data_IF_963506224048
#
_entry.id   IF_963506224048
#
_cell.length_a   1.000
_cell.length_b   1.000
_cell.length_c   1.000
_cell.angle_alpha   90.00
_cell.angle_beta   90.00
_cell.angle_gamma   90.00
#
_symmetry.space_group_name_H-M   'P 1'
#
loop_
_entity.id
_entity.type
_entity.pdbx_description
1 polymer ?
#
# COMPACT_ATOMS: atom_id res chain seq x y z
N UNK A 1 -0.84 24.36 -2.91
CA UNK A 1 -1.87 23.39 -1.81
C UNK A 1 -0.97 22.02 -2.10
N UNK A 2 -0.42 21.69 -0.68
CA UNK A 2 0.09 19.77 -0.78
C UNK A 2 -0.62 19.47 -0.23
N UNK A 3 -0.98 18.20 -0.76
CA UNK A 3 -2.16 17.24 -0.31
C UNK A 3 -0.96 16.11 0.37
N UNK A 4 -1.30 16.18 1.69
CA UNK A 4 -0.83 15.18 2.40
C UNK A 4 -1.59 13.96 2.36
N UNK A 5 -1.50 12.36 2.04
CA UNK A 5 -1.88 11.26 2.02
C UNK A 5 -1.71 10.86 3.75
N UNK A 6 -2.63 10.31 4.07
CA UNK A 6 -2.76 8.77 5.38
C UNK A 6 -2.24 7.68 4.62
N UNK A 7 -1.38 7.19 5.27
CA UNK A 7 -0.80 5.94 4.91
C UNK A 7 -0.57 4.86 5.79
N UNK A 8 -0.72 3.51 5.38
CA UNK A 8 -1.15 2.52 6.33
C UNK A 8 0.05 1.53 5.34
N UNK A 9 0.98 1.33 6.54
CA UNK A 9 1.95 -0.13 5.79
C UNK A 9 1.49 -0.97 6.62
N UNK A 10 1.51 -2.12 5.47
CA UNK A 10 1.37 -3.60 5.89
C UNK A 10 2.30 -4.50 5.40
N UNK A 11 3.17 -4.45 6.16
CA UNK A 11 4.82 -5.45 6.21
C UNK A 11 5.00 -5.82 7.48
N UNK A 12 5.36 -7.12 7.10
CA UNK A 12 6.46 -7.93 8.53
C UNK A 12 7.25 -8.11 8.84
N UNK A 13 8.24 -7.30 7.75
CA UNK A 13 9.55 -6.97 7.63
C UNK A 13 10.08 -5.74 8.28
N UNK A 14 10.43 -5.32 9.69
CA UNK A 14 10.58 -3.89 10.36
C UNK A 14 11.44 -3.34 9.42
N UNK A 15 12.64 -3.62 8.81
CA UNK A 15 13.33 -2.55 8.19
C UNK A 15 12.60 -1.70 6.56
N UNK A 16 11.88 -2.79 6.30
CA UNK A 16 10.96 -2.50 4.91
C UNK A 16 9.96 -1.55 5.17
N UNK A 17 9.62 -1.49 6.41
CA UNK A 17 8.47 -0.63 7.06
C UNK A 17 9.28 0.61 8.08
N UNK A 18 10.54 0.70 8.32
CA UNK A 18 11.61 1.51 8.33
C UNK A 18 11.82 2.58 7.20
N UNK A 19 11.86 1.70 6.28
CA UNK A 19 12.90 2.35 5.27
C UNK A 19 11.48 3.16 4.29
N UNK A 20 10.17 2.25 3.92
CA UNK A 20 9.26 3.17 3.87
C UNK A 20 8.40 4.36 4.17
N UNK A 21 8.53 4.00 5.92
CA UNK A 21 8.15 5.28 6.55
C UNK A 21 9.17 6.52 6.29
N UNK A 22 10.41 6.49 6.43
CA UNK A 22 11.20 7.55 6.09
C UNK A 22 10.70 7.86 4.97
N UNK A 23 11.24 6.87 3.53
CA UNK A 23 10.66 7.52 2.19
C UNK A 23 9.17 8.42 1.97
N UNK A 24 8.50 8.12 2.48
CA UNK A 24 6.81 8.68 2.16
C UNK A 24 6.58 9.80 3.48
N UNK A 25 7.59 9.68 4.66
CA UNK A 25 7.02 10.94 5.77
C UNK A 25 7.49 12.05 5.34
N UNK A 26 8.24 12.33 4.71
CA UNK A 26 8.55 13.67 3.97
C UNK A 26 7.17 14.33 3.35
N UNK A 27 6.23 13.79 2.16
CA UNK A 27 5.28 14.23 1.93
C UNK A 27 4.13 13.46 2.61
N UNK A 28 3.86 13.02 2.99
CA UNK A 28 2.67 11.74 3.77
C UNK A 28 2.90 11.73 4.99
N UNK A 29 1.62 11.19 5.37
CA UNK A 29 1.53 11.11 7.09
C UNK A 29 1.38 9.21 6.92
N UNK A 30 2.63 9.04 7.53
CA UNK A 30 2.42 7.45 7.91
C UNK A 30 1.51 7.09 9.11
N UNK A 31 0.39 6.53 9.25
CA UNK A 31 -0.44 6.45 10.55
C UNK A 31 -0.41 5.58 11.32
N UNK A 32 0.95 4.26 10.33
CA UNK A 32 0.53 3.27 11.16
C UNK A 32 1.10 1.65 10.52
N UNK A 33 1.54 1.46 10.99
CA UNK A 33 1.88 -0.15 9.94
C UNK A 33 1.48 -1.18 11.00
N UNK A 34 1.26 -2.49 10.27
CA UNK A 34 0.67 -3.81 10.80
C UNK A 34 1.50 -4.84 9.96
N UNK A 35 1.18 -6.15 10.90
CA UNK A 35 1.95 -7.41 10.31
C UNK A 35 1.70 -8.26 9.66
N UNK A 36 0.06 -8.36 9.50
CA UNK A 36 -0.88 -9.51 9.43
C UNK A 36 -2.42 -9.02 8.56
N UNK A 37 -2.59 -10.11 7.88
CA UNK A 37 -3.65 -9.57 7.00
C UNK A 37 -5.19 -8.85 8.03
N UNK A 38 -4.81 -9.96 9.30
CA UNK A 38 -6.16 -9.46 10.15
C UNK A 38 -6.17 -7.83 10.98
N UNK A 39 -4.63 -7.79 11.86
CA UNK A 39 -4.12 -6.66 11.71
C UNK A 39 -4.97 -5.60 11.11
N UNK A 40 -4.65 -5.39 9.33
CA UNK A 40 -5.12 -4.85 8.32
C UNK A 40 -6.19 -4.29 8.30
N UNK A 41 -7.48 -5.55 8.21
CA UNK A 41 -8.85 -5.20 8.20
C UNK A 41 -8.72 -4.22 9.31
N UNK A 42 -8.61 -4.57 10.77
CA UNK A 42 -9.18 -3.70 11.57
C UNK A 42 -8.54 -2.29 11.34
N UNK A 43 -7.29 -2.54 10.97
CA UNK A 43 -6.70 -0.87 11.46
C UNK A 43 -7.32 -0.38 10.19
N UNK A 44 -7.74 -0.27 8.93
CA UNK A 44 -8.21 0.28 7.89
C UNK A 44 -9.54 0.90 8.85
N UNK A 45 -10.24 -0.15 9.02
CA UNK A 45 -11.55 0.69 10.17
C UNK A 45 -10.98 1.89 10.87
N UNK A 46 -10.10 1.46 11.70
CA UNK A 46 -9.82 2.54 12.80
C UNK A 46 -9.00 3.45 12.20
N UNK A 47 -8.59 3.43 11.48
CA UNK A 47 -7.47 4.65 11.00
C UNK A 47 -7.72 4.95 9.80
N UNK A 48 -8.58 4.60 9.24
CA UNK A 48 -8.89 5.34 7.28
C UNK A 48 -8.24 5.78 6.70
N UNK A 49 -6.98 5.01 6.41
CA UNK A 49 -6.02 5.28 5.43
C UNK A 49 -6.40 5.74 4.07
N UNK A 50 -6.35 6.51 3.28
CA UNK A 50 -6.09 6.83 1.89
C UNK A 50 -5.32 5.84 1.15
N UNK A 51 -4.24 5.42 1.69
CA UNK A 51 -3.37 4.52 0.67
C UNK A 51 -2.65 3.55 1.80
N UNK A 52 -3.14 2.30 1.41
CA UNK A 52 -2.20 0.89 2.09
C UNK A 52 -0.55 0.58 1.36
N UNK A 53 -0.14 0.45 1.47
CA UNK A 53 1.46 -0.28 0.80
C UNK A 53 0.93 -1.46 1.82
N UNK A 54 0.53 -1.84 0.58
CA UNK A 54 0.69 -3.67 1.15
C UNK A 54 1.74 -4.87 0.45
N UNK A 55 2.26 -5.63 1.61
CA UNK A 55 3.21 -6.42 1.25
C UNK A 55 2.61 -7.78 0.58
N UNK A 56 2.86 -8.37 -0.11
CA UNK A 56 2.00 -9.60 -1.56
C UNK A 56 2.40 -10.45 -0.05
N UNK A 57 3.20 -10.74 0.63
CA UNK A 57 3.86 -12.05 1.70
C UNK A 57 3.27 -11.78 2.74
N UNK A 58 2.47 -11.42 3.46
CA UNK A 58 1.94 -11.07 4.09
C UNK A 58 2.02 -12.70 5.23
N UNK A 59 2.46 -12.78 6.60
CA UNK A 59 2.86 -13.97 7.46
C UNK A 59 1.30 -14.83 7.28
N UNK A 60 0.53 -14.30 7.73
CA UNK A 60 -1.01 -14.86 7.78
C UNK A 60 -1.97 -15.12 6.50
N UNK A 61 -0.76 -14.70 5.73
CA UNK A 61 -2.00 -15.28 4.32
C UNK A 61 -1.85 -14.59 3.04
N UNK A 62 -3.68 -14.28 2.77
CA UNK A 62 -4.16 -13.90 1.79
C UNK A 62 -3.81 -12.35 1.11
N UNK A 63 -2.80 -11.50 1.09
CA UNK A 63 -2.79 -10.36 0.67
C UNK A 63 -3.81 -9.77 -0.66
N UNK A 64 -4.16 -10.76 -1.41
CA UNK A 64 -5.17 -10.24 -2.62
C UNK A 64 -5.88 -10.32 -1.88
N UNK A 65 -7.15 -11.34 -1.41
CA UNK A 65 -8.23 -11.34 -1.05
C UNK A 65 -8.02 -10.14 0.22
N UNK A 66 -7.42 -9.54 1.44
CA UNK A 66 -7.49 -8.58 1.69
C UNK A 66 -7.75 -6.97 0.97
N UNK A 67 -6.84 -7.07 -0.14
CA UNK A 67 -6.57 -6.15 -1.00
C UNK A 67 -8.02 -6.02 -1.97
N UNK A 68 -8.82 -7.30 -2.23
CA UNK A 68 -10.27 -7.05 -2.77
C UNK A 68 -11.30 -7.01 -1.80
N UNK A 69 -11.35 -6.89 -0.25
CA UNK A 69 -12.36 -7.01 0.32
C UNK A 69 -11.98 -5.90 0.47
N UNK A 70 -10.66 -4.89 0.91
CA UNK A 70 -10.64 -3.15 1.24
C UNK A 70 -11.11 -2.63 0.18
N UNK A 71 -11.01 -3.20 -1.30
CA UNK A 71 -11.11 -2.39 -1.79
C UNK A 71 -12.44 -2.16 -2.32
N UNK A 72 -13.80 -3.62 -1.91
CA UNK A 72 -14.60 -3.53 -2.57
C UNK A 72 -15.81 -2.80 -1.24
N UNK A 73 -14.91 -2.26 -0.30
CA UNK A 73 -15.82 -2.25 1.06
C UNK A 73 -15.58 -0.17 1.43
N UNK A 74 -14.09 -0.14 0.71
CA UNK A 74 -13.85 1.04 0.84
C UNK A 74 -13.30 1.78 -0.32
N UNK A 75 -14.20 2.09 -1.30
CA UNK A 75 -13.99 2.45 -2.33
C UNK A 75 -12.75 3.59 -2.69
N UNK A 76 -12.95 4.96 -1.53
CA UNK A 76 -11.64 5.28 -1.46
C UNK A 76 -10.50 5.53 -1.13
N UNK A 77 -10.38 4.14 -0.66
CA UNK A 77 -8.79 3.60 0.03
C UNK A 77 -8.41 3.05 -1.16
N UNK A 78 -6.79 3.55 -1.07
CA UNK A 78 -6.06 2.65 -2.40
C UNK A 78 -5.17 1.87 -2.11
N UNK A 79 -5.12 0.80 -2.79
CA UNK A 79 -3.61 -0.37 -2.32
C UNK A 79 -2.71 -0.56 -3.41
N UNK A 80 -1.43 -0.14 -2.86
CA UNK A 80 -0.41 -0.59 -3.71
C UNK A 80 -0.02 -1.10 -2.94
N UNK A 81 0.35 -2.51 -4.08
CA UNK A 81 0.67 -3.92 -3.61
C UNK A 81 2.48 -3.96 -3.12
N UNK A 82 3.12 -3.87 -2.68
CA UNK A 82 4.66 -3.95 -2.57
C UNK A 82 5.33 -5.50 -2.69
N UNK A 83 6.11 -5.79 -3.44
CA UNK A 83 6.84 -7.18 -3.52
C UNK A 83 7.69 -7.29 -3.80
N UNK A 84 8.92 -8.32 -3.40
CA UNK A 84 9.94 -8.43 -4.12
C UNK A 84 10.10 -9.86 -5.33
N UNK A 85 8.68 -9.42 -5.82
CA UNK A 85 8.70 -10.77 -7.21
C UNK A 85 7.83 -10.14 -8.00
N UNK A 86 9.02 -9.65 -9.24
CA UNK A 86 7.98 -9.41 -10.49
C UNK A 86 7.51 -10.29 -11.45
N UNK A 87 6.37 -10.97 -11.19
CA UNK A 87 6.21 -11.93 -11.90
C UNK A 87 4.92 -11.10 -12.21
N UNK A 88 5.02 -11.34 -14.24
CA UNK A 88 3.73 -10.86 -14.41
C UNK A 88 2.44 -10.84 -14.29
N UNK A 89 2.40 -12.49 -13.98
CA UNK A 89 0.97 -13.27 -13.21
C UNK A 89 0.33 -12.47 -11.71
N UNK A 90 1.58 -12.34 -11.11
CA UNK A 90 1.59 -11.66 -9.88
C UNK A 90 0.97 -10.62 -10.24
N UNK A 91 1.92 -9.62 -10.73
CA UNK A 91 1.34 -8.32 -11.46
C UNK A 91 -0.30 -8.06 -11.77
N UNK A 92 -0.89 -9.08 -12.50
CA UNK A 92 -1.84 -9.09 -13.77
C UNK A 92 -3.19 -9.56 -12.38
N UNK A 93 -2.85 -10.33 -10.80
CA UNK A 93 -3.78 -10.89 -10.06
C UNK A 93 -3.63 -9.77 -9.18
N UNK A 94 -2.49 -8.82 -8.96
CA UNK A 94 -2.72 -7.77 -8.05
C UNK A 94 -3.58 -6.60 -8.41
N UNK A 95 -3.86 -6.27 -9.43
CA UNK A 95 -4.84 -5.53 -10.87
C UNK A 95 -6.07 -5.54 -10.45
N UNK A 96 -6.19 -7.20 -10.81
CA UNK A 96 -7.72 -7.69 -10.74
C UNK A 96 -7.70 -7.50 -9.03
N UNK A 97 -7.32 -7.81 -8.23
CA UNK A 97 -7.80 -7.70 -6.99
C UNK A 97 -8.20 -6.37 -6.46
N UNK A 98 -8.32 -5.25 -7.43
CA UNK A 98 -8.22 -4.48 -7.36
C UNK A 98 -7.26 -2.72 -6.96
N UNK A 99 -5.95 -3.40 -6.58
CA UNK A 99 -4.81 -2.50 -6.61
C UNK A 99 -4.53 -1.66 -7.52
N UNK A 100 -4.39 -0.54 -7.09
CA UNK A 100 -4.22 0.40 -8.31
C UNK A 100 -2.79 1.19 -8.66
N UNK A 101 -1.71 0.01 -8.10
CA UNK A 101 -0.49 -0.41 -8.47
C UNK A 101 0.15 -1.04 -7.76
N UNK A 102 1.13 -1.86 -9.04
CA UNK A 102 2.46 -3.03 -8.36
C UNK A 102 3.60 -2.41 -8.50
N UNK A 103 4.41 -2.45 -7.07
CA UNK A 103 5.76 -1.86 -6.95
C UNK A 103 6.19 -3.04 -6.49
N UNK A 104 7.76 -3.09 -7.53
CA UNK A 104 8.72 -3.65 -7.00
C UNK A 104 9.59 -3.16 -5.79
N UNK A 105 9.90 -4.06 -4.87
CA UNK A 105 10.09 -3.21 -3.20
C UNK A 105 11.78 -3.56 -3.87
N UNK A 106 12.53 -3.25 -5.50
CA UNK A 106 13.91 -3.50 -5.49
C UNK A 106 14.20 -1.53 -5.80
N UNK A 107 13.17 -1.14 -5.86
CA UNK A 107 12.61 -0.20 -6.59
C UNK A 107 11.99 0.91 -5.96
N UNK A 108 12.79 1.85 -4.86
CA UNK A 108 12.08 2.87 -3.81
C UNK A 108 11.61 4.04 -4.82
N UNK A 109 12.19 4.85 -5.73
CA UNK A 109 11.68 5.61 -6.80
C UNK A 109 9.67 5.48 -7.25
N UNK A 110 10.16 3.99 -7.82
CA UNK A 110 8.52 3.24 -7.97
C UNK A 110 7.25 3.37 -7.02
N UNK A 111 7.71 3.46 -5.91
CA UNK A 111 6.49 4.17 -4.94
C UNK A 111 6.77 5.06 -4.74
N UNK A 112 7.45 6.18 -4.71
CA UNK A 112 7.41 7.55 -4.59
C UNK A 112 6.85 7.98 -5.73
N UNK A 113 6.98 7.43 -7.10
CA UNK A 113 5.90 8.19 -8.54
C UNK A 113 4.50 7.54 -8.50
N UNK A 114 4.33 6.33 -7.70
CA UNK A 114 2.71 5.61 -7.41
C UNK A 114 2.25 6.92 -7.00
N UNK A 115 2.85 7.21 -5.73
CA UNK A 115 2.07 7.94 -4.81
C UNK A 115 1.74 9.51 -5.58
N UNK A 116 2.67 9.95 -6.61
CA UNK A 116 2.41 11.10 -6.94
C UNK A 116 1.08 11.02 -7.83
N UNK A 117 1.00 10.03 -8.16
CA UNK A 117 -0.04 9.59 -9.44
C UNK A 117 -1.39 9.75 -8.39
N UNK A 118 -1.05 9.63 -6.74
CA UNK A 118 -2.47 9.79 -6.09
C UNK A 118 -2.80 10.95 -5.38
N UNK A 119 -2.10 11.87 -5.64
CA UNK A 119 -2.21 13.05 -4.81
C UNK A 119 -2.78 14.19 -5.85
N UNK A 120 -4.18 14.45 -5.55
CA UNK A 120 -5.05 15.44 -6.27
C UNK A 120 -4.14 16.56 -6.98
N UNK A 121 -4.61 16.99 -7.86
CA UNK A 121 -3.90 17.79 -8.62
C UNK A 121 -2.61 17.54 -9.48
N UNK A 122 -2.13 16.79 -9.31
CA UNK A 122 -0.71 15.98 -9.46
C UNK A 122 -0.39 15.15 -10.63
N UNK A 123 -1.63 15.04 -11.36
CA UNK A 123 -2.05 14.08 -12.50
C UNK A 123 -1.44 15.11 -13.89
N UNK A 124 -0.22 14.80 -14.32
CA UNK A 124 0.65 15.44 -15.12
C UNK A 124 1.35 14.65 -16.45
#
# INVERSE_FOLDING_TARGET
MTSRLRVLIADDNPRVVKSVSRLLALDHDVVGSVTTGTLLLEAVQQLRPDVIVLDLTLTDGDSLGACREITQRNTATRVILFSGDDDPEIRRRALEAGACAFVDKLFGADLISAFRCLVPGNAE
#
